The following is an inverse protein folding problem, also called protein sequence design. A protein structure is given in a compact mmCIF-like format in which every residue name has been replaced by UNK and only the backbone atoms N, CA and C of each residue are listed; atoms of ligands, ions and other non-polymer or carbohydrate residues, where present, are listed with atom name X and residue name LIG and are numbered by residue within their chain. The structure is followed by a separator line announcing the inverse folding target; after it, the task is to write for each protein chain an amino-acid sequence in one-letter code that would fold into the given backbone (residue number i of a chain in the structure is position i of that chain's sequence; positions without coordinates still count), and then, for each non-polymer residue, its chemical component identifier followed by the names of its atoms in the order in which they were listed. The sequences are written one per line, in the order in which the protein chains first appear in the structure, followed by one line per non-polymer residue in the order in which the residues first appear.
data_IF_023857149297
#
_entry.id   IF_023857149297
#
_cell.length_a   1.000
_cell.length_b   1.000
_cell.length_c   1.000
_cell.angle_alpha   90.00
_cell.angle_beta   90.00
_cell.angle_gamma   90.00
#
_symmetry.space_group_name_H-M   'P 1'
#
loop_
_entity.id
_entity.type
_entity.pdbx_description
1 polymer ?
#
# COMPACT_ATOMS: atom_id res chain seq x y z
N UNK A 1 -12.19 19.58 -6.95
CA UNK A 1 -12.03 18.18 -6.27
C UNK A 1 -11.55 17.08 -6.98
N UNK A 2 -11.03 16.53 -6.64
CA UNK A 2 -10.62 15.15 -7.91
C UNK A 2 -12.08 14.31 -7.67
N UNK A 3 -12.99 14.19 -8.71
CA UNK A 3 -13.82 13.47 -9.05
C UNK A 3 -13.55 11.53 -9.61
N UNK A 4 -12.45 12.16 -10.39
CA UNK A 4 -12.04 10.81 -10.61
C UNK A 4 -10.21 10.49 -10.64
N UNK A 5 -9.69 9.21 -10.09
CA UNK A 5 -8.29 9.12 -9.89
C UNK A 5 -8.43 8.30 -8.73
N UNK A 6 -6.85 8.01 -8.72
CA UNK A 6 -6.47 6.97 -8.01
C UNK A 6 -6.40 6.93 -6.43
N UNK A 7 -6.62 8.86 -6.22
CA UNK A 7 -6.94 9.38 -5.00
C UNK A 7 -7.98 10.26 -4.67
N UNK A 8 -9.45 9.98 -5.14
CA UNK A 8 -10.58 10.76 -4.54
C UNK A 8 -10.44 11.05 -3.36
N UNK A 9 -11.56 12.16 -2.60
CA UNK A 9 -11.92 12.75 -1.49
C UNK A 9 -11.89 11.48 -0.34
N UNK A 10 -12.53 10.24 -0.97
CA UNK A 10 -12.90 9.39 -0.06
C UNK A 10 -11.57 8.65 0.27
N UNK A 11 -11.10 8.33 -0.63
CA UNK A 11 -9.76 7.76 -0.53
C UNK A 11 -8.44 8.34 0.46
N UNK A 12 -8.50 9.46 0.30
CA UNK A 12 -7.94 10.57 0.99
C UNK A 12 -7.82 9.84 2.70
N UNK A 13 -8.99 9.40 3.26
CA UNK A 13 -9.12 9.10 4.67
C UNK A 13 -8.32 7.49 4.48
N UNK A 14 -8.57 6.45 3.73
CA UNK A 14 -7.72 5.48 3.83
C UNK A 14 -6.79 5.45 3.87
N UNK A 15 -5.76 6.13 3.00
CA UNK A 15 -4.35 6.59 2.26
C UNK A 15 -4.13 7.21 3.30
N UNK A 16 -4.67 7.84 4.70
CA UNK A 16 -3.78 8.76 5.68
C UNK A 16 -4.07 7.40 6.69
N UNK A 17 -4.90 6.71 7.26
CA UNK A 17 -4.97 5.29 7.67
C UNK A 17 -4.31 4.06 7.52
N UNK A 18 -3.40 4.28 5.91
CA UNK A 18 -2.49 3.33 5.40
C UNK A 18 -0.86 3.69 5.81
N UNK A 19 -0.98 4.96 5.80
CA UNK A 19 0.09 5.50 6.14
C UNK A 19 0.53 5.71 7.57
N UNK A 20 -0.71 5.93 8.32
CA UNK A 20 -0.10 5.41 9.84
C UNK A 20 -0.13 4.30 10.47
N UNK A 21 -0.90 3.06 9.52
CA UNK A 21 -0.31 1.92 9.71
C UNK A 21 0.86 1.14 9.62
N UNK A 22 1.39 1.95 8.46
CA UNK A 22 3.18 1.34 7.77
C UNK A 22 3.70 2.55 9.10
N UNK A 23 3.86 3.54 9.68
CA UNK A 23 4.41 4.25 10.81
C UNK A 23 4.89 3.32 12.12
N UNK A 24 3.38 3.01 12.41
CA UNK A 24 3.48 2.33 13.40
C UNK A 24 3.98 0.77 13.34
N UNK A 25 3.96 0.33 12.32
CA UNK A 25 4.71 -0.75 12.03
C UNK A 25 6.25 -0.67 12.14
N UNK A 26 6.76 0.21 11.35
CA UNK A 26 8.45 1.04 11.21
C UNK A 26 8.37 0.93 12.76
N UNK A 27 7.57 1.68 13.95
CA UNK A 27 8.12 2.15 14.84
C UNK A 27 8.39 0.24 15.56
N UNK A 28 7.69 -0.31 16.05
CA UNK A 28 7.29 -1.55 16.07
C UNK A 28 8.64 -2.75 15.62
N UNK A 29 8.53 -2.73 14.62
CA UNK A 29 9.77 -3.07 13.68
C UNK A 29 11.18 -2.81 14.26
N UNK A 30 11.48 -0.81 14.26
CA UNK A 30 12.74 -0.77 15.28
C UNK A 30 12.76 -1.41 16.51
N UNK A 31 11.77 -1.13 17.46
CA UNK A 31 12.25 -1.31 18.89
C UNK A 31 12.77 -3.05 19.09
N UNK A 32 11.57 -3.59 18.41
CA UNK A 32 12.13 -5.30 18.17
C UNK A 32 13.66 -5.44 18.01
N UNK A 33 14.29 -4.83 16.39
CA UNK A 33 15.24 -5.57 15.45
C UNK A 33 16.49 -4.37 16.39
N UNK A 34 16.29 -3.44 16.54
CA UNK A 34 17.21 -2.58 17.15
C UNK A 34 16.99 -2.24 18.26
N UNK A 35 18.59 -2.01 19.42
CA UNK A 35 18.57 -1.99 20.80
C UNK A 35 20.15 -0.78 20.45
N UNK A 36 19.98 -0.08 21.86
CA UNK A 36 21.00 1.19 21.98
C UNK A 36 21.35 0.47 22.97
N UNK A 37 22.72 -0.05 22.80
CA UNK A 37 23.84 0.07 23.54
C UNK A 37 25.03 0.68 23.80
N UNK A 38 25.39 1.36 25.00
CA UNK A 38 26.41 2.25 24.89
C UNK A 38 26.10 3.48 24.20
N UNK A 39 24.94 4.14 23.98
CA UNK A 39 24.94 5.05 23.10
C UNK A 39 24.43 4.72 21.27
N UNK A 40 25.20 3.17 20.98
CA UNK A 40 25.19 2.48 19.40
C UNK A 40 24.17 2.47 19.44
N UNK A 41 23.43 2.40 18.30
CA UNK A 41 22.36 1.32 17.42
C UNK A 41 22.78 0.70 17.07
N UNK A 42 22.77 -0.88 17.90
CA UNK A 42 22.82 -2.70 17.29
C UNK A 42 21.46 -2.75 16.35
N UNK A 43 22.01 -3.84 15.48
CA UNK A 43 20.76 -4.50 15.16
C UNK A 43 20.62 -5.96 16.16
N UNK A 44 19.16 -6.36 16.66
CA UNK A 44 19.16 -7.51 17.55
C UNK A 44 18.74 -8.04 16.38
N UNK A 45 19.01 -9.89 16.48
CA UNK A 45 18.03 -10.36 16.23
C UNK A 45 16.64 -10.93 16.67
N UNK A 46 15.60 -11.97 16.17
CA UNK A 46 14.70 -12.16 16.50
C UNK A 46 14.20 -12.55 18.15
N UNK A 47 15.54 -13.79 17.80
CA UNK A 47 16.10 -14.82 19.03
C UNK A 47 16.46 -13.89 20.28
N UNK A 48 17.49 -13.20 19.79
CA UNK A 48 17.91 -12.71 20.82
C UNK A 48 16.60 -11.17 21.41
N UNK A 49 15.62 -10.94 21.13
CA UNK A 49 14.28 -10.09 21.13
C UNK A 49 13.66 -10.88 22.15
N UNK A 50 13.28 -11.95 21.63
CA UNK A 50 12.44 -12.95 22.26
C UNK A 50 13.41 -13.59 23.51
N UNK A 51 14.72 -13.42 23.95
CA UNK A 51 15.08 -14.12 25.11
C UNK A 51 14.92 -13.43 26.23
N UNK A 52 14.40 -14.75 27.12
CA UNK A 52 13.49 -14.76 28.02
C UNK A 52 12.12 -13.94 28.25
N UNK A 53 11.70 -14.15 26.47
CA UNK A 53 10.39 -13.55 26.65
C UNK A 53 9.25 -14.42 25.88
N UNK A 54 8.18 -14.82 26.60
CA UNK A 54 7.03 -15.72 25.95
C UNK A 54 6.88 -15.27 24.28
N UNK A 55 7.47 -15.85 23.08
CA UNK A 55 6.57 -14.99 21.87
C UNK A 55 5.34 -14.77 21.85
N UNK A 56 4.19 -15.43 22.31
CA UNK A 56 2.84 -15.47 22.44
C UNK A 56 2.17 -14.56 22.98
N UNK A 57 2.90 -13.68 23.94
CA UNK A 57 2.52 -12.78 25.03
C UNK A 57 3.32 -11.53 24.55
N UNK A 58 4.15 -11.45 24.02
CA UNK A 58 4.94 -10.34 23.36
C UNK A 58 3.54 -9.24 22.84
N UNK A 59 3.50 -8.52 23.78
CA UNK A 59 2.49 -6.70 23.06
C UNK A 59 2.97 -6.39 21.90
N UNK A 60 4.30 -6.47 21.78
CA UNK A 60 5.08 -5.52 20.70
C UNK A 60 4.86 -6.40 19.05
N UNK A 61 5.15 -8.02 19.05
CA UNK A 61 4.80 -8.29 17.98
C UNK A 61 3.84 -8.32 17.68
N UNK A 62 2.75 -8.67 18.60
CA UNK A 62 1.05 -8.95 18.50
C UNK A 62 1.06 -7.24 17.71
N UNK A 63 1.53 -6.60 17.76
CA UNK A 63 0.95 -5.11 17.83
C UNK A 63 1.47 -5.03 16.34
N UNK A 64 2.65 -5.69 15.79
CA UNK A 64 3.47 -5.38 14.59
C UNK A 64 2.66 -6.22 13.51
N UNK A 65 2.40 -7.18 14.18
CA UNK A 65 1.36 -8.23 13.12
C UNK A 65 0.17 -7.57 12.51
N UNK A 66 -0.33 -6.84 13.24
CA UNK A 66 -1.84 -6.61 13.75
C UNK A 66 -1.53 -4.86 12.48
N UNK A 67 -0.58 -4.13 12.42
CA UNK A 67 -0.28 -2.78 11.48
C UNK A 67 0.01 -3.50 10.13
N UNK A 68 0.69 -4.69 9.99
CA UNK A 68 1.03 -5.19 8.59
C UNK A 68 -0.49 -5.44 8.36
N UNK A 69 -0.84 -6.30 8.92
CA UNK A 69 -2.32 -6.46 8.52
C UNK A 69 -2.80 -5.53 8.10
N UNK A 70 -3.49 -4.48 8.76
CA UNK A 70 -3.99 -3.07 8.61
C UNK A 70 -3.43 -2.26 7.31
N UNK A 71 -2.13 -2.29 6.95
CA UNK A 71 -1.37 -1.93 6.12
C UNK A 71 -1.79 -2.46 5.11
N UNK A 72 -1.71 -4.03 4.59
CA UNK A 72 -1.95 -4.38 3.87
C UNK A 72 -3.84 -4.60 3.54
N UNK A 73 -4.32 -4.30 4.18
CA UNK A 73 -6.03 -4.37 4.07
C UNK A 73 -6.25 -3.04 3.02
N UNK A 74 -5.53 -1.68 4.03
CA UNK A 74 -5.50 -0.35 3.21
C UNK A 74 -5.09 -0.47 1.64
N UNK A 75 -3.85 -0.55 1.98
CA UNK A 75 -2.66 -0.84 0.48
C UNK A 75 -3.86 -1.44 -0.69
N UNK A 76 -4.63 -2.96 -0.21
CA UNK A 76 -5.14 -3.69 -1.27
C UNK A 76 -6.79 -2.64 -1.45
N UNK A 77 -7.48 -2.10 -0.93
CA UNK A 77 -8.28 -0.70 -1.49
C UNK A 77 -7.77 0.48 -2.21
N UNK A 78 -7.13 0.45 -1.84
CA UNK A 78 -6.19 1.93 -2.34
C UNK A 78 -5.68 1.27 -3.91
N UNK A 79 -5.72 0.03 -4.09
CA UNK A 79 -4.70 -0.38 -5.39
C UNK A 79 -3.30 0.15 -5.42
N UNK A 80 -2.45 -0.04 -4.33
CA UNK A 80 -1.06 -0.29 -4.64
C UNK A 80 -0.28 -1.39 -4.39
N UNK A 81 -0.86 -2.61 -4.15
CA UNK A 81 -0.66 -3.80 -4.95
C UNK A 81 -0.86 -3.88 -6.43
N UNK A 82 -0.06 -4.62 -7.10
CA UNK A 82 0.23 -4.94 -8.69
C UNK A 82 -1.28 -5.39 -9.05
N UNK A 83 -1.87 -6.83 -7.85
CA UNK A 83 -3.05 -7.31 -8.11
C UNK A 83 -3.99 -6.63 -8.04
N UNK A 84 -4.06 -5.60 -7.11
CA UNK A 84 -4.82 -4.71 -6.81
C UNK A 84 -5.17 -3.26 -7.89
N UNK A 85 -4.17 -3.08 -8.70
CA UNK A 85 -4.26 -2.28 -9.84
C UNK A 85 -5.33 -2.94 -10.69
N UNK A 86 -5.67 -4.18 -11.29
CA UNK A 86 -6.58 -4.01 -12.17
C UNK A 86 -7.95 -4.16 -11.92
N UNK A 87 -8.36 -3.35 -11.11
CA UNK A 87 -9.95 -3.22 -10.40
C UNK A 87 -9.62 -1.62 -10.13
N UNK A 88 -8.25 -0.53 -11.04
CA UNK A 88 -8.26 1.02 -10.91
C UNK A 88 -9.29 0.81 -12.23
N UNK A 89 -10.75 1.35 -12.74
CA UNK A 89 -11.31 1.43 -13.77
C UNK A 89 -10.38 3.00 -14.36
N UNK A 90 -9.17 1.97 -15.47
CA UNK A 90 -8.92 3.67 -15.70
C UNK A 90 -9.71 3.73 -17.21
N UNK A 91 -10.57 4.87 -16.62
CA UNK A 91 -11.35 5.18 -17.59
C UNK A 91 -10.47 5.24 -19.24
N UNK A 92 -11.04 4.19 -20.46
CA UNK A 92 -10.77 3.84 -21.24
C UNK A 92 -10.66 5.12 -21.95
N UNK A 93 -9.37 5.75 -22.60
CA UNK A 93 -8.90 6.14 -23.49
C UNK A 93 -10.47 6.52 -24.47
N UNK A 94 -11.00 7.80 -24.44
CA UNK A 94 -11.87 8.12 -25.42
C UNK A 94 -11.42 7.67 -26.75
N UNK A 95 -12.37 6.42 -27.29
CA UNK A 95 -12.09 6.09 -28.71
C UNK A 95 -12.14 7.25 -29.15
N UNK A 96 -10.87 7.67 -29.97
CA UNK A 96 -10.95 8.63 -31.13
C UNK A 96 -12.10 8.24 -31.59
N UNK A 97 -12.56 9.68 -31.83
CA UNK A 97 -13.83 9.61 -32.66
C UNK A 97 -13.25 9.27 -33.72
N UNK A 98 -13.53 8.30 -34.76
CA UNK A 98 -13.63 8.10 -36.17
C UNK A 98 -13.33 9.30 -37.23
N UNK A 99 -12.75 9.90 -37.46
CA UNK A 99 -12.93 10.90 -38.33
C UNK A 99 -13.81 10.43 -39.40
N UNK A 100 -15.12 11.19 -39.78
CA UNK A 100 -15.84 10.46 -40.79
C UNK A 100 -15.26 10.88 -42.33
N UNK A 101 -13.86 11.20 -42.40
CA UNK A 101 -12.96 11.08 -43.78
C UNK A 101 -12.25 9.92 -43.83
N UNK A 102 -11.78 9.48 -42.84
CA UNK A 102 -11.37 7.49 -42.83
C UNK A 102 -12.64 6.63 -43.68
N UNK A 103 -13.75 6.24 -43.26
CA UNK A 103 -15.00 6.09 -43.59
C UNK A 103 -14.82 6.46 -44.99
N UNK A 104 -15.19 7.53 -45.60
CA UNK A 104 -15.42 7.67 -47.25
C UNK A 104 -13.59 7.58 -47.77
N UNK A 105 -12.81 7.08 -47.29
CA UNK A 105 -11.44 6.51 -48.19
C UNK A 105 -11.67 5.01 -48.23
N UNK A 106 -12.12 4.22 -47.19
CA UNK A 106 -12.48 2.93 -47.33
C UNK A 106 -13.49 2.26 -47.79
N UNK A 107 -14.87 3.09 -48.20
CA UNK A 107 -15.52 2.48 -48.87
C UNK A 107 -15.28 3.44 -50.41
N UNK A 108 -13.77 4.14 -50.79
CA UNK A 108 -13.67 4.74 -52.29
C UNK A 108 -12.59 3.66 -53.03
N UNK A 109 -12.00 2.47 -51.78
CA UNK A 109 -10.95 1.57 -51.75
C UNK A 109 -11.43 0.50 -52.17
N UNK A 110 -12.94 0.36 -52.29
CA UNK A 110 -13.69 -1.36 -52.56
C UNK A 110 -13.99 -1.48 -54.12
#
# INVERSE_FOLDING_TARGET
MIDVGVLTVVDWSAFELCCEAYGQYRELHDAIYHVVEDGKRRKRGLAEYLDGRNSQTSPELTAMHKAIESFLKYSNVLGLNPVSRNRIDLKEKEKEKKDPMEDMWNEAAK
#
